data_IF_785472509015
#
_entry.id   IF_785472509015
#
_cell.length_a   1.000
_cell.length_b   1.000
_cell.length_c   1.000
_cell.angle_alpha   90.00
_cell.angle_beta   90.00
_cell.angle_gamma   90.00
#
_symmetry.space_group_name_H-M   'P 1'
#
loop_
_entity.id
_entity.type
_entity.pdbx_description
1 polymer ?
#
# COMPACT_ATOMS: atom_id res chain seq x y z
N UNK A 1 -12.02 -17.15 -28.51
CA UNK A 1 -11.38 -15.34 -28.54
C UNK A 1 -11.80 -15.14 -27.49
N UNK A 2 -10.56 -15.26 -26.46
CA UNK A 2 -11.42 -14.45 -25.28
C UNK A 2 -11.55 -13.27 -24.99
N UNK A 3 -12.85 -12.65 -24.65
CA UNK A 3 -12.77 -11.64 -24.93
C UNK A 3 -12.17 -10.55 -23.62
N UNK A 4 -10.89 -9.92 -24.22
CA UNK A 4 -10.04 -8.94 -23.81
C UNK A 4 -10.93 -8.03 -22.52
N UNK A 5 -10.88 -8.28 -21.73
CA UNK A 5 -11.52 -7.28 -20.77
C UNK A 5 -11.28 -5.88 -20.26
N UNK A 6 -11.94 -4.79 -21.17
CA UNK A 6 -11.33 -3.23 -21.17
C UNK A 6 -10.65 -2.98 -20.17
N UNK A 7 -9.32 -2.44 -20.47
CA UNK A 7 -8.75 -2.14 -18.96
C UNK A 7 -9.62 -1.02 -18.24
N UNK A 8 -10.36 0.16 -18.58
CA UNK A 8 -11.43 1.00 -18.13
C UNK A 8 -12.32 0.18 -17.31
N UNK A 9 -13.12 -0.92 -17.59
CA UNK A 9 -13.65 -2.06 -16.46
C UNK A 9 -12.80 -2.17 -15.57
N UNK A 10 -11.85 -2.82 -15.80
CA UNK A 10 -10.69 -2.82 -14.47
C UNK A 10 -10.81 -1.78 -13.36
N UNK A 11 -10.27 -0.92 -14.43
CA UNK A 11 -10.15 0.22 -13.67
C UNK A 11 -11.70 0.78 -12.36
N UNK A 12 -12.47 0.92 -13.38
CA UNK A 12 -13.64 1.19 -12.54
C UNK A 12 -14.37 0.51 -11.47
N UNK A 13 -13.99 -1.33 -11.45
CA UNK A 13 -14.27 -2.45 -10.78
C UNK A 13 -13.54 -1.98 -9.45
N UNK A 14 -11.99 -1.69 -9.62
CA UNK A 14 -11.30 -1.80 -8.57
C UNK A 14 -11.11 -0.09 -7.79
N UNK A 15 -11.89 0.86 -8.43
CA UNK A 15 -11.94 2.01 -7.83
C UNK A 15 -14.05 1.95 -7.30
N UNK A 16 -14.29 1.34 -7.75
CA UNK A 16 -15.47 0.96 -7.10
C UNK A 16 -15.54 -0.15 -5.73
N UNK A 17 -14.55 -1.34 -5.92
CA UNK A 17 -14.25 -1.88 -4.69
C UNK A 17 -13.25 -0.88 -3.87
N UNK A 18 -12.42 -0.15 -3.79
CA UNK A 18 -11.42 0.38 -2.68
C UNK A 18 -12.75 1.37 -2.48
N UNK A 19 -13.65 2.06 -3.13
CA UNK A 19 -14.60 2.67 -2.53
C UNK A 19 -15.41 2.48 -1.48
N UNK A 20 -16.16 1.29 -1.98
CA UNK A 20 -17.14 0.62 -1.32
C UNK A 20 -16.59 -0.10 -0.22
N UNK A 21 -15.30 -0.58 0.03
CA UNK A 21 -14.60 -0.70 1.28
C UNK A 21 -14.63 0.37 2.02
N UNK A 22 -13.81 1.56 1.62
CA UNK A 22 -13.27 2.58 2.36
C UNK A 22 -14.92 3.52 3.26
N UNK A 23 -15.73 3.05 2.11
CA UNK A 23 -17.08 3.71 2.72
C UNK A 23 -17.98 2.76 4.06
N UNK A 24 -17.71 1.10 3.88
CA UNK A 24 -18.00 0.45 4.80
C UNK A 24 -17.64 0.61 5.83
N UNK A 25 -16.22 0.50 5.82
CA UNK A 25 -15.20 0.45 7.14
C UNK A 25 -15.07 2.12 7.40
N UNK A 26 -15.59 3.13 6.95
CA UNK A 26 -15.80 4.65 7.47
C UNK A 26 -17.38 4.63 7.69
N UNK A 27 -18.10 3.63 8.17
CA UNK A 27 -19.67 3.47 8.52
C UNK A 27 -19.06 3.44 9.91
N UNK A 28 -20.81 3.73 11.16
CA UNK A 28 -20.89 3.79 12.33
C UNK A 28 -20.68 2.34 12.79
N UNK A 29 -20.62 1.49 11.87
CA UNK A 29 -20.78 -0.14 11.78
C UNK A 29 -19.44 -1.18 12.23
N UNK A 30 -18.59 0.00 11.22
CA UNK A 30 -17.45 -0.96 11.07
C UNK A 30 -16.37 0.04 11.85
N UNK A 31 -16.88 1.33 12.17
CA UNK A 31 -15.32 2.19 12.68
C UNK A 31 -14.79 1.82 13.68
N UNK A 32 -15.33 0.67 14.52
CA UNK A 32 -14.83 0.10 15.99
C UNK A 32 -14.01 -1.01 15.52
N UNK A 33 -13.68 -1.71 14.60
CA UNK A 33 -12.62 -2.53 13.91
C UNK A 33 -11.09 -1.64 13.39
N UNK A 34 -11.28 -0.06 13.25
CA UNK A 34 -10.51 0.43 12.84
C UNK A 34 -10.29 1.98 13.47
N UNK A 35 -10.95 2.59 14.49
CA UNK A 35 -10.76 3.11 15.04
C UNK A 35 -9.70 3.20 15.62
N UNK A 36 -8.46 4.32 15.62
CA UNK A 36 -7.86 5.20 16.43
C UNK A 36 -8.22 5.44 17.52
N UNK A 37 -8.23 5.20 18.80
CA UNK A 37 -8.40 6.06 20.09
C UNK A 37 -7.11 7.37 19.98
N UNK A 38 -8.20 8.56 20.08
CA UNK A 38 -7.17 9.49 19.90
C UNK A 38 -6.25 10.05 21.67
N UNK A 39 -4.90 9.67 21.58
CA UNK A 39 -3.94 9.80 22.47
C UNK A 39 -3.47 11.36 22.67
N UNK A 40 -2.86 11.39 24.07
CA UNK A 40 -3.08 13.01 24.46
C UNK A 40 -2.17 13.72 23.58
N UNK A 41 -1.36 13.56 22.38
CA UNK A 41 -0.65 14.22 21.21
C UNK A 41 -1.09 14.29 20.08
N UNK A 42 -2.80 13.88 19.92
CA UNK A 42 -3.58 14.23 18.37
C UNK A 42 -3.83 15.54 18.79
N UNK A 43 -3.36 16.44 17.37
CA UNK A 43 -3.74 17.87 16.73
C UNK A 43 -5.40 17.75 16.53
N UNK A 44 -6.14 16.84 16.71
CA UNK A 44 -7.29 16.17 16.10
C UNK A 44 -7.89 15.80 17.19
N UNK A 45 -9.49 17.04 17.22
CA UNK A 45 -10.08 16.62 18.54
C UNK A 45 -10.78 15.35 17.47
N UNK A 46 -10.62 14.74 16.32
CA UNK A 46 -11.95 13.28 16.00
C UNK A 46 -11.49 12.57 15.47
N UNK A 47 -11.64 11.17 16.24
CA UNK A 47 -10.59 9.82 15.49
C UNK A 47 -10.91 9.58 14.24
N UNK A 48 -10.25 9.92 13.56
CA UNK A 48 -9.90 9.61 11.92
C UNK A 48 -9.91 8.08 11.86
N UNK A 49 -10.63 7.41 10.89
CA UNK A 49 -10.99 6.07 10.76
C UNK A 49 -9.15 5.62 9.37
N UNK A 50 -8.01 5.06 10.04
CA UNK A 50 -7.20 4.30 9.38
C UNK A 50 -7.40 3.42 8.43
N UNK A 51 -8.46 3.43 7.38
CA UNK A 51 -8.85 2.99 6.65
C UNK A 51 -8.95 2.79 4.72
N UNK A 52 -8.31 3.92 5.03
CA UNK A 52 -7.83 4.16 3.13
C UNK A 52 -6.81 2.96 2.62
N UNK A 53 -5.61 2.64 3.35
CA UNK A 53 -4.96 1.64 2.90
C UNK A 53 -5.88 0.33 2.38
N UNK A 54 -6.65 0.02 3.40
CA UNK A 54 -7.34 -1.37 3.27
C UNK A 54 -8.20 -1.38 1.85
N UNK A 55 -8.93 0.17 1.84
CA UNK A 55 -9.92 0.13 0.58
C UNK A 55 -8.87 -0.24 -1.11
N UNK A 56 -7.63 0.64 -0.66
CA UNK A 56 -6.59 0.88 -1.79
C UNK A 56 -6.25 -0.91 -2.26
N UNK A 57 -5.88 -1.46 -1.16
CA UNK A 57 -5.75 -3.10 -1.15
C UNK A 57 -6.16 -4.05 -1.79
N UNK A 58 -7.46 -2.98 -1.52
CA UNK A 58 -9.21 -4.07 -1.76
C UNK A 58 -9.05 -3.94 -3.44
N UNK A 59 -9.10 -2.54 -3.66
CA UNK A 59 -9.11 -2.54 -4.92
C UNK A 59 -7.91 -2.83 -6.13
N UNK A 60 -6.62 -3.06 -5.71
CA UNK A 60 -5.86 -3.63 -6.15
C UNK A 60 -5.79 -5.50 -6.17
N UNK A 61 -6.08 -5.78 -5.45
CA UNK A 61 -6.45 -7.43 -5.64
C UNK A 61 -7.80 -7.30 -6.80
N UNK A 62 -8.97 -6.36 -6.24
CA UNK A 62 -10.10 -6.72 -7.53
C UNK A 62 -9.25 -6.45 -8.98
N UNK A 63 -8.60 -5.63 -9.11
CA UNK A 63 -7.90 -4.73 -10.37
C UNK A 63 -6.99 -5.97 -10.81
N UNK A 64 -6.68 -6.96 -9.81
CA UNK A 64 -5.11 -8.09 -10.02
C UNK A 64 -5.79 -9.93 -10.79
N UNK A 65 -7.85 -9.80 -10.27
CA UNK A 65 -8.29 -10.95 -10.36
C UNK A 65 -7.68 -11.82 -11.59
N UNK A 66 -8.36 -10.23 -12.65
CA UNK A 66 -8.61 -11.11 -14.41
C UNK A 66 -7.07 -11.57 -14.66
N UNK A 67 -5.65 -11.13 -13.86
CA UNK A 67 -4.68 -11.61 -14.07
C UNK A 67 -3.40 -12.28 -12.98
N UNK A 68 -4.17 -12.96 -12.26
CA UNK A 68 -4.08 -13.53 -11.44
C UNK A 68 -2.63 -14.42 -11.07
N UNK A 69 -1.43 -13.87 -12.11
CA UNK A 69 -0.65 -14.32 -12.07
C UNK A 69 0.77 -13.58 -11.76
N UNK A 70 0.93 -13.58 -10.62
CA UNK A 70 2.09 -12.48 -9.77
C UNK A 70 3.43 -13.32 -9.50
N UNK A 71 4.26 -13.03 -9.70
CA UNK A 71 5.47 -13.58 -9.41
C UNK A 71 5.17 -13.97 -7.40
N UNK A 72 5.50 -15.13 -7.16
CA UNK A 72 5.29 -15.65 -5.91
C UNK A 72 6.28 -14.22 -4.57
N UNK A 73 7.52 -14.26 -5.58
CA UNK A 73 8.05 -12.91 -4.11
C UNK A 73 7.28 -11.59 -4.41
N UNK A 74 6.78 -10.71 -5.70
CA UNK A 74 6.20 -10.07 -5.47
C UNK A 74 4.72 -10.01 -4.54
N UNK A 75 4.45 -11.28 -4.20
CA UNK A 75 3.22 -11.51 -3.27
C UNK A 75 3.88 -11.84 -1.94
N UNK A 76 4.85 -12.37 -1.90
CA UNK A 76 5.54 -12.56 -0.39
C UNK A 76 6.17 -10.82 -0.09
N UNK A 77 6.74 -10.34 -0.98
CA UNK A 77 7.39 -8.86 -0.62
C UNK A 77 5.98 -7.54 -0.08
N UNK A 78 5.47 -7.56 -0.90
CA UNK A 78 4.14 -6.90 -1.21
C UNK A 78 2.99 -7.01 0.51
N UNK A 79 2.90 -8.39 0.43
CA UNK A 79 2.78 -9.25 1.73
C UNK A 79 3.05 -8.73 3.10
N UNK A 80 4.47 -8.53 2.95
CA UNK A 80 5.40 -8.43 4.18
C UNK A 80 5.35 -6.98 3.95
N UNK A 81 5.31 -6.15 3.36
CA UNK A 81 5.04 -4.44 3.34
C UNK A 81 3.38 -4.31 4.22
N UNK A 82 2.61 -5.13 3.70
CA UNK A 82 1.15 -4.53 4.10
C UNK A 82 1.24 -5.17 5.30
N UNK A 83 1.77 -6.20 6.01
CA UNK A 83 2.00 -6.75 7.29
C UNK A 83 2.52 -5.73 8.15
N UNK A 84 3.46 -5.16 7.82
CA UNK A 84 4.53 -4.42 8.98
C UNK A 84 3.90 -2.99 8.68
N UNK A 85 2.81 -2.57 7.36
CA UNK A 85 2.18 -1.23 7.56
C UNK A 85 0.81 -1.46 8.60
N UNK A 86 0.47 -2.30 8.48
CA UNK A 86 -1.21 -2.38 9.24
C UNK A 86 -0.72 -2.49 10.77
N UNK A 87 0.49 -3.73 11.04
CA UNK A 87 1.47 -3.79 12.48
C UNK A 87 1.50 -2.76 12.98
N UNK A 88 2.74 -1.18 12.25
CA UNK A 88 2.80 0.13 12.32
C UNK A 88 1.46 0.97 13.15
N UNK A 89 0.17 0.76 12.21
CA UNK A 89 -0.95 1.58 12.74
C UNK A 89 -1.53 0.65 14.07
N UNK A 90 -1.44 -0.23 14.17
CA UNK A 90 -1.81 -0.82 16.08
C UNK A 90 -0.90 -0.70 16.55
N UNK A 91 0.35 -0.79 16.75
CA UNK A 91 1.57 -1.15 17.81
C UNK A 91 2.05 -0.24 17.67
N UNK A 92 2.35 1.15 16.91
CA UNK A 92 3.38 1.99 16.41
C UNK A 92 4.84 1.59 16.58
N UNK A 93 5.45 0.76 15.79
CA UNK A 93 6.26 -0.20 15.59
C UNK A 93 8.03 1.05 16.16
N UNK A 94 8.88 0.51 16.41
CA UNK A 94 9.66 1.09 16.31
C UNK A 94 10.56 1.32 14.61
N UNK A 95 10.92 2.32 14.74
CA UNK A 95 11.79 2.91 13.29
C UNK A 95 12.60 1.60 12.43
N UNK A 96 13.37 1.13 13.22
CA UNK A 96 14.32 -0.01 12.61
C UNK A 96 13.85 -1.34 12.27
N UNK A 97 12.04 -1.36 12.83
CA UNK A 97 11.71 -2.70 12.39
C UNK A 97 10.87 -2.20 10.90
N UNK A 98 10.66 -1.04 11.00
CA UNK A 98 9.72 -0.90 10.01
C UNK A 98 10.66 -0.69 8.64
N UNK A 99 11.92 -0.14 8.88
CA UNK A 99 13.01 -0.05 7.63
C UNK A 99 13.33 -1.24 7.62
N UNK A 100 13.72 -2.40 8.63
CA UNK A 100 14.31 -3.39 8.26
C UNK A 100 13.33 -4.56 7.04
N UNK A 101 11.86 -4.18 7.33
CA UNK A 101 10.68 -4.73 6.68
C UNK A 101 10.81 -4.24 5.46
N UNK A 102 10.57 -2.77 5.10
CA UNK A 102 10.80 -2.52 3.86
C UNK A 102 12.09 -2.91 2.91
N UNK A 103 12.91 -2.70 3.69
CA UNK A 103 14.10 -3.48 2.98
C UNK A 103 14.04 -4.68 2.45
N UNK A 104 13.77 -5.55 3.32
CA UNK A 104 13.67 -6.86 3.23
C UNK A 104 12.45 -7.09 1.86
N UNK A 105 11.07 -6.33 2.09
CA UNK A 105 10.52 -6.58 0.95
C UNK A 105 10.84 -5.79 -0.15
N UNK A 106 11.42 -4.81 -0.11
CA UNK A 106 12.27 -4.28 -1.76
C UNK A 106 12.71 -5.44 -2.01
N UNK A 107 14.02 -5.68 -1.19
CA UNK A 107 15.05 -7.21 -1.58
C UNK A 107 14.13 -7.94 -2.53
N UNK A 108 13.20 -8.80 -1.91
CA UNK A 108 12.55 -9.79 -2.26
C UNK A 108 12.13 -9.53 -3.81
N UNK A 109 11.20 -8.67 -3.65
CA UNK A 109 10.38 -8.30 -4.84
C UNK A 109 11.56 -7.69 -6.21
N UNK A 110 12.82 -7.04 -5.64
CA UNK A 110 13.77 -6.61 -6.89
C UNK A 110 14.91 -8.01 -7.19
N UNK A 111 15.21 -8.49 -6.07
CA UNK A 111 16.09 -9.26 -6.24
C UNK A 111 15.16 -10.82 -7.75
N UNK A 112 14.73 -10.75 -7.53
CA UNK A 112 13.90 -11.79 -8.40
C UNK A 112 13.47 -10.85 -9.98
N UNK A 113 13.39 -10.06 -10.01
CA UNK A 113 13.06 -8.97 -11.14
C UNK A 113 14.52 -8.54 -11.64
N UNK A 114 15.58 -8.40 -11.19
CA UNK A 114 17.19 -8.17 -11.78
C UNK A 114 17.73 -9.43 -12.18
N UNK A 115 17.36 -10.76 -11.59
CA UNK A 115 18.38 -11.81 -12.05
C UNK A 115 19.84 -11.95 -11.59
N UNK A 116 20.02 -12.76 -12.10
CA UNK A 116 21.86 -13.01 -11.71
C UNK A 116 22.46 -12.33 -11.92
N UNK A 117 22.34 -11.70 -13.48
CA UNK A 117 23.61 -11.12 -14.04
C UNK A 117 23.36 -9.36 -14.61
N UNK A 118 22.50 -8.98 -13.40
CA UNK A 118 22.42 -7.43 -13.05
C UNK A 118 23.88 -6.55 -12.62
N UNK A 119 23.79 -5.61 -12.97
CA UNK A 119 24.28 -5.00 -12.31
C UNK A 119 24.39 -4.88 -10.57
N UNK A 120 25.36 -5.10 -9.98
CA UNK A 120 25.69 -5.13 -8.20
C UNK A 120 24.97 -3.80 -7.74
N UNK A 121 25.37 -2.74 -8.21
CA UNK A 121 24.55 -1.52 -7.95
C UNK A 121 23.12 -1.36 -7.88
N UNK A 122 22.05 -2.20 -8.70
CA UNK A 122 20.87 -1.77 -9.40
C UNK A 122 20.31 -2.40 -7.65
N UNK A 123 20.55 -3.66 -7.12
CA UNK A 123 19.63 -3.93 -5.93
C UNK A 123 19.59 -3.10 -4.67
N UNK A 124 20.82 -2.77 -4.24
CA UNK A 124 20.62 -1.27 -3.24
C UNK A 124 20.26 -0.41 -3.81
N UNK A 125 20.22 -0.24 -4.65
CA UNK A 125 20.02 1.31 -5.24
C UNK A 125 18.29 1.38 -5.56
N UNK A 126 17.68 0.01 -5.92
CA UNK A 126 16.48 -0.17 -5.74
C UNK A 126 16.01 -0.34 -4.32
N UNK A 127 16.88 -0.94 -3.23
CA UNK A 127 16.40 -1.00 -2.02
C UNK A 127 16.01 0.30 -1.15
N UNK A 128 17.42 1.37 -1.62
CA UNK A 128 17.37 2.49 -1.21
C UNK A 128 16.10 3.47 -1.74
N UNK A 129 15.81 3.63 -3.15
CA UNK A 129 14.24 4.14 -3.50
C UNK A 129 13.42 3.78 -2.93
N UNK A 130 12.96 2.38 -2.80
CA UNK A 130 12.06 1.98 -2.22
C UNK A 130 11.57 2.16 -0.76
N UNK A 131 12.81 1.81 0.03
CA UNK A 131 12.50 2.47 1.54
C UNK A 131 12.55 4.08 1.43
N UNK A 132 13.37 4.76 0.49
CA UNK A 132 13.05 6.34 0.86
C UNK A 132 11.52 6.82 0.50
N UNK A 133 11.64 6.39 -1.07
CA UNK A 133 9.47 6.11 -1.45
C UNK A 133 8.46 5.74 -0.17
N UNK A 134 8.71 4.92 0.23
CA UNK A 134 7.85 4.99 1.08
C UNK A 134 7.86 5.59 2.28
N UNK A 135 9.16 6.19 3.08
CA UNK A 135 8.97 6.85 3.93
C UNK A 135 8.38 8.37 3.53
N UNK A 136 8.58 8.73 2.25
CA UNK A 136 7.93 10.02 1.53
C UNK A 136 6.86 10.14 1.70
N UNK A 137 5.96 8.82 0.68
CA UNK A 137 4.25 8.73 1.04
C UNK A 137 3.59 8.46 2.20
N UNK A 138 4.74 8.24 3.08
CA UNK A 138 4.08 8.08 4.75
C UNK A 138 4.06 9.73 5.45
N UNK A 139 5.26 10.25 5.28
CA UNK A 139 5.49 11.44 5.62
C UNK A 139 4.12 12.60 5.02
N UNK A 140 4.19 12.41 3.53
CA UNK A 140 3.21 12.99 2.95
C UNK A 140 1.67 13.14 3.59
N UNK A 141 1.39 11.92 3.78
CA UNK A 141 -0.01 10.91 4.43
C UNK A 141 0.12 11.76 5.89
N UNK A 142 0.51 12.39 6.13
CA UNK A 142 0.07 13.11 7.25
C UNK A 142 -0.92 14.99 7.59
N UNK A 143 -0.52 15.06 5.82
CA UNK A 143 -1.39 16.01 5.25
C UNK A 143 -2.45 15.33 4.30
N UNK A 144 -3.67 15.94 4.63
CA UNK A 144 -5.37 15.66 3.99
C UNK A 144 -5.43 15.67 2.31
N UNK A 145 -5.37 14.37 1.76
CA UNK A 145 -5.55 13.97 0.30
C UNK A 145 -3.69 14.44 -0.45
N UNK A 146 -2.56 15.12 -0.17
CA UNK A 146 -1.75 14.89 -0.35
C UNK A 146 -1.05 13.38 -1.40
N UNK A 147 -1.33 12.81 -0.48
CA UNK A 147 -0.56 11.21 -0.85
C UNK A 147 -1.09 10.65 -1.93
N UNK A 148 -2.17 10.68 -1.53
CA UNK A 148 -3.65 9.71 -2.76
C UNK A 148 -3.64 10.95 -4.59
N UNK A 149 -3.08 12.23 -4.11
CA UNK A 149 -3.27 12.87 -4.91
C UNK A 149 -2.01 12.84 -5.94
N UNK A 150 -0.93 12.74 -5.16
CA UNK A 150 0.49 12.54 -6.37
C UNK A 150 0.39 11.23 -6.31
N UNK A 151 -0.18 10.18 -5.55
CA UNK A 151 -0.34 8.72 -6.19
C UNK A 151 -0.91 8.87 -7.71
N UNK A 152 -2.28 9.52 -7.59
CA UNK A 152 -2.78 9.16 -8.81
C UNK A 152 -3.00 9.99 -9.64
N UNK A 153 -2.01 11.26 -9.76
CA UNK A 153 -1.60 12.23 -10.84
C UNK A 153 0.13 11.38 -11.08
N UNK A 154 0.95 10.82 -10.26
CA UNK A 154 1.99 10.18 -10.83
C UNK A 154 2.11 8.89 -11.62
N UNK A 155 0.78 8.23 -11.19
CA UNK A 155 0.92 6.85 -11.99
C UNK A 155 -0.35 6.51 -12.70
N UNK A 156 -1.16 7.71 -13.36
CA UNK A 156 -2.42 7.67 -14.26
C UNK A 156 -2.06 7.70 -15.88
N UNK A 157 -0.81 7.60 -16.26
CA UNK A 157 -0.27 7.63 -17.50
C UNK A 157 0.29 6.55 -18.20
#
# INVERSE_FOLDING_TARGET
MSETIPLLHIATAAFSVSFVVNLLLGSKWLRHLATDQPGHRSLHQQATPRTGGLGIIAGLCCASLPWLNWPNQWLAGLGLLAIISIADDFASLPAILRLLAQAASSAIATFWLLGADSDWVLLPALILTTVWATNLYNFMDGANGLAGGMGMIGFAW
#
